data_IF_613518408500
#
_entry.id   IF_613518408500
#
_cell.length_a   1.000
_cell.length_b   1.000
_cell.length_c   1.000
_cell.angle_alpha   90.00
_cell.angle_beta   90.00
_cell.angle_gamma   90.00
#
_symmetry.space_group_name_H-M   'P 1'
#
loop_
_entity.id
_entity.type
_entity.pdbx_description
1 polymer ?
#
# COMPACT_ATOMS: atom_id res chain seq x y z
N UNK A 1 61.57 -27.82 -37.42
CA UNK A 1 63.10 -27.02 -37.01
C UNK A 1 61.64 -26.69 -35.99
N UNK A 2 62.08 -26.93 -34.52
CA UNK A 2 61.56 -26.30 -33.79
C UNK A 2 62.80 -25.68 -32.56
N UNK A 3 62.49 -23.91 -32.71
CA UNK A 3 63.42 -23.47 -32.06
C UNK A 3 63.58 -23.64 -30.80
N UNK A 4 64.82 -23.49 -30.49
CA UNK A 4 64.64 -24.56 -29.02
C UNK A 4 64.27 -22.98 -27.48
N UNK A 5 64.56 -22.31 -28.06
CA UNK A 5 64.16 -20.84 -26.89
C UNK A 5 62.28 -20.46 -27.45
N UNK A 6 61.30 -20.91 -27.13
CA UNK A 6 60.57 -20.32 -26.51
C UNK A 6 60.82 -18.90 -25.09
N UNK A 7 61.00 -17.70 -25.71
CA UNK A 7 61.41 -16.87 -25.15
C UNK A 7 60.35 -16.08 -24.01
N UNK A 8 60.06 -16.70 -23.25
CA UNK A 8 59.00 -16.20 -21.98
C UNK A 8 59.05 -14.85 -21.25
N UNK A 9 58.87 -13.81 -22.18
CA UNK A 9 59.17 -12.59 -21.93
C UNK A 9 57.96 -12.04 -20.58
N UNK A 10 57.17 -13.01 -20.07
CA UNK A 10 56.40 -12.72 -19.11
C UNK A 10 56.90 -11.89 -18.14
N UNK A 11 57.73 -12.78 -17.40
CA UNK A 11 58.83 -12.25 -16.55
C UNK A 11 59.45 -10.92 -16.57
N UNK A 12 59.84 -10.34 -17.81
CA UNK A 12 60.18 -9.27 -18.04
C UNK A 12 59.12 -8.36 -18.18
N UNK A 13 57.72 -8.38 -18.63
CA UNK A 13 56.64 -7.67 -18.66
C UNK A 13 56.28 -7.23 -17.18
N UNK A 14 55.93 -8.24 -16.32
CA UNK A 14 55.47 -7.96 -15.03
C UNK A 14 56.49 -7.26 -14.03
N UNK A 15 58.12 -7.45 -14.61
CA UNK A 15 59.03 -6.37 -13.58
C UNK A 15 58.88 -4.75 -14.90
N UNK A 16 58.63 -4.73 -15.58
CA UNK A 16 58.64 -3.32 -16.23
C UNK A 16 57.74 -2.71 -15.57
N UNK A 17 56.24 -3.94 -15.66
CA UNK A 17 55.03 -2.99 -15.34
C UNK A 17 55.25 -2.78 -13.60
N UNK A 18 55.76 -3.68 -12.68
CA UNK A 18 55.84 -2.80 -11.24
C UNK A 18 57.23 -1.97 -11.41
N UNK A 19 57.83 -1.94 -11.92
CA UNK A 19 59.05 -0.64 -12.06
C UNK A 19 57.75 0.51 -12.30
N UNK A 20 57.39 0.65 -13.66
CA UNK A 20 56.82 1.59 -14.07
C UNK A 20 55.81 2.05 -12.93
N UNK A 21 54.86 1.42 -12.34
CA UNK A 21 54.04 1.11 -11.66
C UNK A 21 54.21 1.94 -10.10
N UNK A 22 55.54 1.71 -9.78
CA UNK A 22 56.57 2.33 -8.67
C UNK A 22 56.91 3.56 -8.92
N UNK A 23 57.48 3.77 -9.70
CA UNK A 23 58.32 5.18 -10.46
C UNK A 23 56.92 6.44 -10.47
N UNK A 24 55.94 5.71 -11.06
CA UNK A 24 54.66 6.82 -10.87
C UNK A 24 53.44 6.71 -10.03
N UNK A 25 54.17 6.28 -8.54
CA UNK A 25 53.31 5.66 -7.49
C UNK A 25 52.03 7.01 -7.16
N UNK A 26 52.72 7.73 -7.37
CA UNK A 26 51.62 9.28 -6.61
C UNK A 26 50.33 9.46 -7.80
N UNK A 27 50.71 9.55 -9.37
CA UNK A 27 49.87 9.38 -10.14
C UNK A 27 48.97 8.28 -10.54
N UNK A 28 49.93 7.14 -10.57
CA UNK A 28 48.52 6.04 -10.09
C UNK A 28 47.62 5.66 -9.20
N UNK A 29 48.00 6.71 -8.19
CA UNK A 29 47.24 6.67 -6.74
C UNK A 29 46.08 7.87 -7.03
N UNK A 30 46.37 9.04 -7.84
CA UNK A 30 45.76 9.88 -7.75
C UNK A 30 44.38 9.69 -9.17
N UNK A 31 44.97 8.33 -10.25
CA UNK A 31 43.89 7.60 -11.54
C UNK A 31 43.21 7.01 -10.57
N UNK A 32 43.54 6.15 -9.45
CA UNK A 32 42.76 5.06 -8.54
C UNK A 32 41.83 6.25 -7.54
N UNK A 33 42.36 7.14 -7.13
CA UNK A 33 40.98 7.74 -6.42
C UNK A 33 40.11 8.39 -6.99
N UNK A 34 40.58 8.81 -8.02
CA UNK A 34 39.63 9.86 -8.87
C UNK A 34 38.50 8.74 -9.76
N UNK A 35 39.38 7.07 -9.86
CA UNK A 35 38.08 6.14 -11.02
C UNK A 35 37.07 5.79 -9.44
N UNK A 36 37.90 5.52 -8.28
CA UNK A 36 37.08 5.10 -7.71
C UNK A 36 36.08 6.24 -6.48
N UNK A 37 36.41 7.48 -6.72
CA UNK A 37 35.71 8.31 -6.57
C UNK A 37 34.79 8.76 -7.54
N UNK A 38 34.89 8.49 -8.97
CA UNK A 38 33.77 8.23 -10.11
C UNK A 38 33.11 7.20 -9.71
N UNK A 39 33.06 6.31 -9.29
CA UNK A 39 32.60 4.89 -9.08
C UNK A 39 31.09 5.22 -7.70
N UNK A 40 31.88 5.71 -7.53
CA UNK A 40 31.16 5.87 -6.11
C UNK A 40 30.47 7.25 -6.11
N UNK A 41 30.32 8.34 -6.62
CA UNK A 41 29.30 9.20 -7.24
C UNK A 41 28.76 8.60 -7.83
N UNK A 42 28.48 7.54 -9.00
CA UNK A 42 27.38 6.79 -10.15
C UNK A 42 26.72 6.81 -8.82
N UNK A 43 27.64 5.32 -8.31
CA UNK A 43 26.26 4.50 -7.55
C UNK A 43 25.57 5.28 -6.28
N UNK A 44 26.32 6.24 -6.03
CA UNK A 44 25.36 6.88 -5.06
C UNK A 44 24.20 7.74 -5.55
N UNK A 45 24.52 8.20 -6.38
CA UNK A 45 23.31 8.90 -7.71
C UNK A 45 22.53 8.25 -7.90
N UNK A 46 22.65 6.82 -8.38
CA UNK A 46 21.40 5.96 -8.64
C UNK A 46 21.20 4.87 -7.80
N UNK A 47 21.44 4.75 -6.61
CA UNK A 47 21.07 4.55 -5.19
C UNK A 47 19.71 5.14 -4.46
N UNK A 48 20.55 6.41 -4.57
CA UNK A 48 19.40 7.66 -4.04
C UNK A 48 18.37 7.87 -5.12
N UNK A 49 18.35 8.17 -6.10
CA UNK A 49 17.39 8.03 -7.39
C UNK A 49 16.17 6.69 -7.24
N UNK A 50 16.92 5.82 -6.92
CA UNK A 50 16.03 4.45 -6.49
C UNK A 50 15.28 4.21 -5.88
N UNK A 51 15.84 4.70 -4.92
CA UNK A 51 14.86 4.61 -3.38
C UNK A 51 14.19 5.90 -2.88
N UNK A 52 14.46 6.96 -3.86
CA UNK A 52 13.23 7.77 -3.47
C UNK A 52 12.35 7.62 -4.56
N UNK A 53 11.97 6.97 -5.76
CA UNK A 53 11.16 6.78 -6.32
C UNK A 53 10.48 5.69 -5.86
N UNK A 54 10.82 4.66 -5.58
CA UNK A 54 10.47 4.00 -4.67
C UNK A 54 9.16 4.54 -3.56
N UNK A 55 10.40 5.19 -2.83
CA UNK A 55 9.53 5.86 -1.61
C UNK A 55 8.05 6.63 -2.09
N UNK A 56 9.03 7.53 -3.27
CA UNK A 56 7.62 8.47 -3.89
C UNK A 56 6.17 7.84 -3.95
N UNK A 57 7.08 6.40 -4.88
CA UNK A 57 5.49 5.43 -5.32
C UNK A 57 4.72 5.00 -3.80
N UNK A 58 5.16 4.48 -2.93
CA UNK A 58 4.62 3.86 -1.89
C UNK A 58 3.76 5.13 -1.05
N UNK A 59 4.38 6.30 -1.16
CA UNK A 59 3.36 7.52 -0.31
C UNK A 59 2.50 7.95 -1.29
N UNK A 60 2.62 7.49 -2.56
CA UNK A 60 1.22 8.20 -3.13
C UNK A 60 0.49 6.83 -3.30
N UNK A 61 0.59 5.54 -3.20
CA UNK A 61 -0.28 4.42 -3.55
C UNK A 61 -0.82 4.61 -1.66
N UNK A 62 -0.50 5.37 -0.59
CA UNK A 62 -0.60 5.22 0.77
C UNK A 62 -1.99 6.55 0.52
N UNK A 63 -1.75 7.54 0.01
CA UNK A 63 -2.52 8.85 0.27
C UNK A 63 -3.39 8.47 -0.45
N UNK A 64 -3.67 7.64 -1.96
CA UNK A 64 -4.90 7.08 -2.64
C UNK A 64 -5.44 5.98 -1.49
N UNK A 65 -4.86 5.34 -0.74
CA UNK A 65 -5.71 4.23 -0.45
C UNK A 65 -5.94 3.17 -0.71
N UNK A 66 -5.16 2.65 -2.22
CA UNK A 66 -5.26 1.65 -3.02
C UNK A 66 -4.31 1.86 -3.81
N UNK A 67 -4.09 0.48 -4.78
CA UNK A 67 -3.18 0.30 -5.69
C UNK A 67 -3.76 -0.01 -7.06
N UNK A 68 -5.20 -0.02 -6.82
CA UNK A 68 -6.25 0.15 -8.13
C UNK A 68 -5.64 1.40 -9.22
N UNK A 69 -5.32 0.87 -10.25
CA UNK A 69 -5.36 2.19 -11.41
C UNK A 69 -6.84 2.50 -12.12
N UNK A 70 -7.41 2.08 -11.87
CA UNK A 70 -9.20 2.65 -11.86
C UNK A 70 -10.16 2.08 -11.16
N UNK A 71 -10.99 3.03 -10.66
CA UNK A 71 -12.29 2.50 -9.91
C UNK A 71 -13.33 3.06 -10.54
N UNK A 72 -14.40 1.91 -11.26
CA UNK A 72 -15.20 1.84 -12.03
C UNK A 72 -16.53 1.91 -11.24
N UNK A 73 -17.32 3.01 -10.94
CA UNK A 73 -18.41 3.11 -9.96
C UNK A 73 -19.80 2.76 -10.66
N UNK A 74 -20.94 2.15 -9.82
CA UNK A 74 -21.88 1.64 -10.34
C UNK A 74 -21.62 0.49 -11.32
N UNK A 75 -21.10 -0.47 -11.25
CA UNK A 75 -21.16 -1.40 -11.93
C UNK A 75 -21.66 -2.43 -11.92
N UNK A 76 -22.51 -2.94 -12.81
CA UNK A 76 -23.08 -4.01 -12.64
C UNK A 76 -22.70 -5.37 -12.71
N UNK A 77 -23.34 -6.88 -12.34
CA UNK A 77 -22.66 -7.88 -12.00
C UNK A 77 -22.47 -8.74 -13.27
N UNK A 78 -22.98 -8.40 -14.72
CA UNK A 78 -22.47 -8.59 -16.43
C UNK A 78 -21.02 -7.25 -16.52
N UNK A 79 -21.20 -6.40 -16.61
CA UNK A 79 -19.80 -5.50 -16.73
C UNK A 79 -19.21 -6.54 -15.34
N UNK A 80 -18.76 -6.60 -14.54
CA UNK A 80 -18.06 -7.44 -13.65
C UNK A 80 -17.28 -8.64 -14.39
N UNK A 81 -18.09 -9.30 -14.75
CA UNK A 81 -17.96 -10.44 -15.92
C UNK A 81 -16.99 -10.45 -16.64
N UNK A 82 -17.47 -9.44 -17.38
CA UNK A 82 -16.56 -8.89 -18.74
C UNK A 82 -15.48 -8.09 -18.64
N UNK A 83 -15.58 -7.50 -16.89
CA UNK A 83 -13.86 -7.14 -16.85
C UNK A 83 -12.59 -7.85 -16.45
N UNK A 84 -13.89 -8.89 -15.74
CA UNK A 84 -12.69 -9.71 -15.20
C UNK A 84 -12.30 -10.90 -16.44
N UNK A 85 -12.73 -10.67 -17.53
CA UNK A 85 -11.96 -11.78 -18.66
C UNK A 85 -11.69 -10.92 -19.58
N UNK A 86 -11.08 -9.41 -19.51
CA UNK A 86 -10.51 -9.10 -20.59
C UNK A 86 -8.70 -9.33 -19.92
N UNK A 87 -7.79 -10.01 -21.10
CA UNK A 87 -6.49 -9.67 -20.46
C UNK A 87 -5.66 -8.56 -20.61
N UNK A 88 -5.88 -7.94 -20.19
CA UNK A 88 -5.27 -6.19 -19.61
C UNK A 88 -6.03 -5.95 -18.39
N UNK A 89 -6.49 -7.01 -17.53
CA UNK A 89 -7.20 -6.08 -16.23
C UNK A 89 -6.14 -7.59 -15.84
N UNK A 90 -4.76 -7.12 -14.61
CA UNK A 90 -4.28 -8.32 -13.70
C UNK A 90 -5.52 -8.73 -12.50
N UNK A 91 -5.74 -8.05 -11.77
CA UNK A 91 -7.56 -8.43 -10.96
C UNK A 91 -8.38 -7.61 -10.64
N UNK A 92 -9.28 -7.76 -10.10
CA UNK A 92 -10.47 -6.84 -9.97
C UNK A 92 -11.39 -7.06 -8.49
N UNK A 93 -11.03 -5.80 -7.96
CA UNK A 93 -11.61 -5.81 -6.03
C UNK A 93 -12.60 -5.33 -6.21
N UNK A 94 -13.71 -5.71 -5.25
CA UNK A 94 -14.81 -5.09 -5.52
C UNK A 94 -15.09 -4.15 -3.99
N UNK A 95 -15.66 -3.42 -3.97
CA UNK A 95 -15.74 -1.87 -3.05
C UNK A 95 -17.61 -2.00 -3.40
N UNK A 96 -18.33 -2.05 -2.20
CA UNK A 96 -19.51 -1.23 -1.88
C UNK A 96 -19.79 -0.84 -0.49
N UNK A 97 -20.06 0.66 -0.69
CA UNK A 97 -20.10 1.49 0.43
C UNK A 97 -21.55 1.45 0.33
N UNK A 98 -22.18 1.44 2.13
CA UNK A 98 -23.23 0.75 2.51
C UNK A 98 -23.88 1.84 3.71
N UNK A 99 -23.07 2.47 3.78
CA UNK A 99 -23.72 3.75 4.33
C UNK A 99 -22.43 5.06 5.23
N UNK A 100 -23.05 5.61 6.05
CA UNK A 100 -22.07 6.46 6.85
C UNK A 100 -22.37 6.42 8.35
N UNK A 101 -21.47 6.79 8.57
CA UNK A 101 -21.07 6.84 10.47
C UNK A 101 -21.55 8.26 10.56
N UNK A 102 -22.19 8.51 11.80
CA UNK A 102 -22.56 9.68 12.22
C UNK A 102 -22.77 9.83 14.31
N UNK A 103 -21.90 9.53 14.25
CA UNK A 103 -21.33 9.42 15.72
C UNK A 103 -20.48 10.74 16.61
N UNK A 104 -21.32 11.41 17.53
CA UNK A 104 -20.63 12.49 18.40
C UNK A 104 -19.69 12.89 18.52
N UNK A 105 -18.84 12.12 18.43
CA UNK A 105 -16.85 12.38 18.67
C UNK A 105 -16.63 12.42 17.24
N UNK A 106 -17.35 11.83 16.38
CA UNK A 106 -16.77 12.04 15.66
C UNK A 106 -17.47 12.72 13.86
N UNK A 107 -18.17 13.99 14.85
CA UNK A 107 -18.93 14.85 13.85
C UNK A 107 -17.73 15.69 12.66
N UNK A 108 -16.09 15.32 13.15
CA UNK A 108 -15.59 16.30 11.82
C UNK A 108 -15.11 14.78 10.98
N UNK A 109 -15.08 13.41 11.04
CA UNK A 109 -14.76 12.81 10.42
C UNK A 109 -15.63 11.99 9.26
N UNK A 110 -15.10 12.35 8.17
CA UNK A 110 -16.10 11.59 6.96
C UNK A 110 -15.96 10.06 6.96
N UNK A 111 -16.47 9.53 7.37
CA UNK A 111 -16.60 7.91 7.87
C UNK A 111 -17.38 7.61 7.00
N UNK A 112 -17.01 6.52 5.53
CA UNK A 112 -17.80 5.48 5.23
C UNK A 112 -18.02 4.08 5.77
N UNK A 113 -19.34 3.71 5.69
CA UNK A 113 -19.01 2.39 5.98
C UNK A 113 -19.10 1.59 4.39
N UNK A 114 -18.17 0.78 4.61
CA UNK A 114 -17.97 -0.26 3.19
C UNK A 114 -17.27 -1.77 3.48
N UNK A 115 -17.99 -2.46 2.75
CA UNK A 115 -17.93 -3.97 2.35
C UNK A 115 -16.43 -4.12 1.19
N UNK A 116 -15.18 -5.01 1.43
CA UNK A 116 -14.99 -5.12 0.39
C UNK A 116 -14.33 -6.59 0.29
N UNK A 117 -14.25 -7.15 -0.68
CA UNK A 117 -14.19 -8.42 -0.76
C UNK A 117 -12.76 -8.93 -0.42
N UNK A 118 -12.17 -9.90 -0.82
CA UNK A 118 -11.18 -10.23 -0.77
C UNK A 118 -9.82 -10.23 -1.62
N UNK A 119 -10.41 -9.78 -2.87
CA UNK A 119 -9.09 -9.19 -3.51
C UNK A 119 -9.36 -7.76 -3.76
N UNK A 120 -10.05 -6.94 -3.23
CA UNK A 120 -9.88 -5.45 -2.69
C UNK A 120 -9.04 -5.12 -1.70
N UNK A 121 -9.24 -6.41 -0.66
CA UNK A 121 -8.61 -6.11 0.87
C UNK A 121 -7.18 -6.46 0.49
N UNK A 122 -6.81 -7.77 -0.05
CA UNK A 122 -5.23 -8.41 -0.15
C UNK A 122 -4.46 -7.73 -1.22
N UNK A 123 -4.96 -7.50 -2.37
CA UNK A 123 -4.36 -6.71 -3.04
C UNK A 123 -4.32 -5.29 -3.23
N UNK A 124 -5.47 -4.61 -3.11
CA UNK A 124 -5.61 -3.09 -3.17
C UNK A 124 -5.70 -1.90 -1.17
N UNK A 125 -5.96 -2.62 -0.76
CA UNK A 125 -5.87 -2.23 0.21
C UNK A 125 -5.01 -2.34 1.42
N UNK A 126 -4.44 -4.06 1.78
CA UNK A 126 -3.35 -4.14 2.74
C UNK A 126 -2.38 -3.60 2.36
N UNK A 127 -1.68 -3.28 0.93
CA UNK A 127 -0.43 -2.55 0.61
C UNK A 127 -0.58 -1.01 1.13
N UNK A 128 -1.39 -0.28 1.42
CA UNK A 128 -1.73 1.03 1.73
C UNK A 128 -1.36 1.16 2.77
N UNK A 129 -2.13 0.16 3.91
CA UNK A 129 -1.84 0.49 5.44
C UNK A 129 -1.03 -0.03 5.86
N UNK A 130 -0.89 0.00 7.39
CA UNK A 130 0.04 -0.19 8.57
C UNK A 130 0.09 -0.43 9.33
N UNK A 131 0.30 -1.50 10.33
CA UNK A 131 0.02 -1.84 12.08
C UNK A 131 -1.00 -2.35 11.65
N UNK A 132 -1.42 -3.15 10.93
CA UNK A 132 -2.56 -4.15 11.30
C UNK A 132 -2.58 -4.88 12.27
N UNK A 133 -3.19 -4.77 12.81
CA UNK A 133 -4.02 -5.54 14.16
C UNK A 133 -5.29 -6.34 14.33
N UNK A 134 -5.36 -7.56 14.13
CA UNK A 134 -6.10 -8.52 14.43
C UNK A 134 -6.84 -8.57 12.53
N UNK A 135 -7.97 -9.19 12.46
CA UNK A 135 -8.27 -9.51 11.54
C UNK A 135 -9.49 -8.73 10.99
N UNK A 136 -9.29 -8.50 9.45
CA UNK A 136 -10.49 -8.25 8.63
C UNK A 136 -12.25 -9.04 9.52
N UNK A 137 -13.26 -7.94 9.64
CA UNK A 137 -14.29 -8.38 9.74
C UNK A 137 -15.04 -9.70 9.74
N UNK A 138 -15.70 -10.43 9.74
CA UNK A 138 -16.00 -11.74 9.92
C UNK A 138 -17.32 -12.24 9.87
N UNK A 139 -18.07 -11.63 11.32
CA UNK A 139 -19.42 -11.91 11.78
C UNK A 139 -20.20 -10.48 11.81
N UNK A 140 -21.48 -10.41 11.67
CA UNK A 140 -21.80 -9.49 11.52
C UNK A 140 -22.29 -7.90 12.18
N UNK A 141 -21.41 -8.24 13.40
CA UNK A 141 -21.64 -7.77 14.80
C UNK A 141 -20.04 -7.33 15.07
N UNK A 142 -19.06 -7.49 13.60
CA UNK A 142 -17.58 -6.70 13.68
C UNK A 142 -17.12 -5.50 12.80
N UNK A 143 -16.51 -4.89 13.09
CA UNK A 143 -16.07 -3.96 12.56
C UNK A 143 -14.59 -3.47 12.74
N UNK A 144 -13.84 -3.01 11.39
CA UNK A 144 -12.28 -2.89 11.74
C UNK A 144 -12.21 -0.46 11.43
N UNK A 145 -11.17 -0.98 12.34
CA UNK A 145 -11.03 0.99 12.15
C UNK A 145 -9.84 1.46 12.13
N UNK A 146 -9.88 2.32 11.37
CA UNK A 146 -8.73 3.05 11.52
C UNK A 146 -8.09 3.47 12.55
N UNK A 147 -6.64 3.64 13.33
CA UNK A 147 -6.54 4.55 14.74
C UNK A 147 -6.41 4.95 15.52
N UNK A 148 -6.52 6.63 14.13
CA UNK A 148 -7.01 7.90 14.29
C UNK A 148 -8.39 8.03 14.37
N UNK A 149 -9.33 7.36 13.96
CA UNK A 149 -10.96 6.98 14.38
C UNK A 149 -10.87 6.27 16.08
N UNK A 150 -10.02 5.81 16.34
CA UNK A 150 -10.21 5.21 17.86
C UNK A 150 -9.63 6.19 18.78
N UNK A 151 -8.50 6.58 18.53
CA UNK A 151 -8.11 8.15 19.30
C UNK A 151 -8.84 9.18 19.09
N UNK A 152 -9.66 9.61 18.13
CA UNK A 152 -11.05 10.86 17.93
C UNK A 152 -12.26 9.95 19.08
N UNK A 153 -12.24 8.93 19.18
CA UNK A 153 -13.23 8.61 20.06
C UNK A 153 -12.88 8.17 21.82
N UNK A 154 -11.34 8.86 22.08
CA UNK A 154 -10.88 8.47 23.05
C UNK A 154 -10.39 7.13 23.74
N UNK A 155 -10.22 6.68 22.26
CA UNK A 155 -9.70 4.82 22.83
C UNK A 155 -7.98 5.04 22.40
N UNK A 156 -6.88 5.17 22.98
CA UNK A 156 -5.92 5.37 22.94
C UNK A 156 -5.28 4.22 22.91
N UNK A 157 -5.63 2.84 24.17
CA UNK A 157 -5.15 1.61 23.66
C UNK A 157 -6.31 0.46 23.16
N UNK A 158 -6.59 0.20 21.71
CA UNK A 158 -7.58 -0.55 21.61
C UNK A 158 -7.29 -2.23 21.91
N UNK A 159 -8.12 -2.91 21.85
CA UNK A 159 -8.29 -3.96 22.13
C UNK A 159 -8.80 -4.79 21.49
N UNK A 160 -8.79 -5.80 20.79
CA UNK A 160 -9.77 -6.73 19.76
C UNK A 160 -10.52 -7.71 20.84
N UNK A 161 -11.85 -7.43 20.16
CA UNK A 161 -12.99 -7.71 20.96
C UNK A 161 -13.51 -6.54 21.93
N UNK A 162 -13.13 -5.47 21.91
CA UNK A 162 -14.01 -4.76 22.85
C UNK A 162 -15.03 -3.87 22.04
N UNK A 163 -16.05 -3.83 22.75
CA UNK A 163 -17.27 -3.31 22.27
C UNK A 163 -16.95 -1.40 21.85
N UNK A 164 -18.12 -1.17 21.02
CA UNK A 164 -17.37 0.05 19.95
C UNK A 164 -18.99 0.64 19.51
N UNK A 165 -19.71 1.59 20.11
CA UNK A 165 -21.19 2.32 20.01
C UNK A 165 -20.82 3.34 18.57
N UNK A 166 -21.34 2.45 17.56
CA UNK A 166 -21.47 3.39 16.23
C UNK A 166 -23.15 3.78 16.24
N UNK A 167 -23.17 5.24 15.76
CA UNK A 167 -24.65 5.49 15.04
C UNK A 167 -23.84 6.09 13.76
N UNK A 168 -25.34 5.20 12.81
CA UNK A 168 -25.13 4.86 11.05
C UNK A 168 -26.11 5.30 10.30
N UNK A 169 -25.86 5.88 9.19
CA UNK A 169 -26.96 5.97 8.39
C UNK A 169 -26.45 4.68 7.31
N UNK A 170 -27.87 3.94 6.86
CA UNK A 170 -27.64 3.06 5.80
C UNK A 170 -28.15 3.84 4.50
N UNK A 171 -27.47 4.07 3.50
CA UNK A 171 -27.80 4.31 1.76
C UNK A 171 -27.81 5.75 2.62
N UNK A 172 -29.08 6.32 1.26
CA UNK A 172 -29.16 7.74 1.41
C UNK A 172 -30.61 7.71 2.74
N UNK A 173 -30.96 7.04 3.26
CA UNK A 173 -32.07 7.04 4.27
C UNK A 173 -31.46 8.30 5.50
N UNK A 174 -32.09 9.43 5.69
CA UNK A 174 -32.25 9.81 6.99
C UNK A 174 -32.17 9.38 8.05
N UNK A 175 -32.32 8.11 8.36
CA UNK A 175 -32.62 7.05 9.31
C UNK A 175 -31.28 6.54 10.05
N UNK A 176 -30.83 7.38 11.16
CA UNK A 176 -29.72 7.16 12.16
C UNK A 176 -30.05 5.80 12.95
N UNK A 177 -29.38 4.78 12.91
CA UNK A 177 -29.32 3.67 13.73
C UNK A 177 -28.18 3.87 14.55
N UNK A 178 -28.28 3.41 16.11
CA UNK A 178 -27.48 3.09 17.25
C UNK A 178 -26.92 1.19 17.47
N UNK A 179 -25.87 0.98 17.35
CA UNK A 179 -25.67 -0.37 17.35
C UNK A 179 -24.32 -0.75 18.09
N UNK A 180 -23.71 -1.52 19.07
CA UNK A 180 -22.70 -1.64 19.11
C UNK A 180 -22.01 -2.69 18.47
N UNK A 181 -21.13 -2.68 18.33
CA UNK A 181 -19.94 -3.68 17.34
C UNK A 181 -18.96 -3.96 17.77
N UNK A 182 -18.23 -5.07 17.57
CA UNK A 182 -16.92 -5.51 18.21
C UNK A 182 -15.71 -5.49 17.24
N UNK A 183 -14.72 -4.26 17.85
CA UNK A 183 -13.56 -4.54 17.23
C UNK A 183 -12.94 -6.00 16.77
N UNK A 184 -12.98 -6.15 15.47
CA UNK A 184 -12.11 -7.82 14.99
C UNK A 184 -10.70 -6.97 14.63
N UNK A 185 -10.42 -5.90 14.10
CA UNK A 185 -9.43 -5.43 14.35
C UNK A 185 -9.01 -3.56 13.65
N UNK A 186 -7.93 -3.46 13.78
CA UNK A 186 -7.77 -2.04 13.76
C UNK A 186 -6.34 -1.48 12.50
N UNK A 187 -6.04 -0.77 12.42
CA UNK A 187 -5.06 -0.29 10.86
C UNK A 187 -4.55 1.43 10.94
N UNK A 188 -3.05 1.64 10.62
CA UNK A 188 -2.82 2.68 10.24
C UNK A 188 -3.38 2.99 9.11
N UNK A 189 -4.03 4.28 8.60
CA UNK A 189 -4.28 4.76 7.46
C UNK A 189 -3.88 6.03 7.39
N UNK A 190 -3.30 6.31 5.69
CA UNK A 190 -2.62 7.29 5.37
C UNK A 190 -3.66 8.13 4.45
N UNK A 191 -5.28 8.00 4.20
CA UNK A 191 -6.05 8.95 3.50
C UNK A 191 -5.88 10.18 3.88
N UNK A 192 -6.54 10.16 5.56
CA UNK A 192 -6.66 11.69 6.07
C UNK A 192 -5.46 12.62 5.95
N UNK A 193 -3.93 12.26 5.62
CA UNK A 193 -2.84 13.11 4.76
C UNK A 193 -3.05 13.79 3.92
N UNK A 194 -4.12 13.31 2.81
CA UNK A 194 -4.53 14.03 1.86
C UNK A 194 -6.18 14.46 1.64
N UNK A 195 -6.99 13.74 2.35
CA UNK A 195 -8.43 14.16 2.74
C UNK A 195 -8.98 13.70 3.93
N UNK A 196 -8.68 15.95 4.63
CA UNK A 196 -8.60 15.74 6.09
C UNK A 196 -10.29 15.12 6.59
N UNK A 197 -9.62 14.18 7.90
CA UNK A 197 -10.30 13.02 8.36
C UNK A 197 -11.76 12.23 7.20
N UNK A 198 -10.91 11.57 6.56
CA UNK A 198 -12.20 10.65 5.38
C UNK A 198 -11.22 9.60 6.03
N UNK A 199 -12.03 8.04 5.99
CA UNK A 199 -11.66 6.92 6.48
C UNK A 199 -13.07 6.00 6.13
N UNK A 200 -12.56 4.71 6.45
CA UNK A 200 -13.72 3.42 6.15
C UNK A 200 -13.54 3.28 7.60
N UNK A 201 -14.89 2.68 7.73
CA UNK A 201 -15.13 1.41 8.34
C UNK A 201 -15.83 0.54 7.50
N UNK A 202 -14.70 -0.92 7.72
CA UNK A 202 -14.61 -2.02 7.20
C UNK A 202 -15.82 -2.80 7.95
N UNK A 203 -16.82 -3.60 7.18
CA UNK A 203 -17.88 -4.60 7.83
C UNK A 203 -17.81 -5.88 6.84
N UNK A 204 -18.30 -6.44 7.75
CA UNK A 204 -18.63 -8.18 6.80
C UNK A 204 -19.67 -8.15 5.86
N UNK A 205 -19.01 -9.34 5.24
CA UNK A 205 -20.10 -9.41 4.20
C UNK A 205 -21.65 -10.21 4.90
N UNK A 206 -21.22 -10.97 6.03
CA UNK A 206 -22.32 -11.29 6.86
C UNK A 206 -23.42 -9.67 7.29
N UNK A 207 -22.94 -8.68 7.64
CA UNK A 207 -23.54 -7.50 7.98
C UNK A 207 -24.20 -6.54 6.61
N UNK A 208 -23.55 -6.96 5.69
CA UNK A 208 -23.49 -6.29 4.38
C UNK A 208 -25.05 -6.89 3.71
N UNK A 209 -25.35 -8.27 4.00
CA UNK A 209 -25.91 -9.21 3.74
C UNK A 209 -27.52 -9.48 4.60
N UNK A 210 -27.31 -8.65 5.91
CA UNK A 210 -28.25 -8.35 7.11
C UNK A 210 -28.90 -7.39 6.45
N UNK A 211 -28.72 -6.04 5.81
CA UNK A 211 -29.24 -5.11 4.74
C UNK A 211 -30.69 -5.23 4.19
N UNK A 212 -31.54 -5.30 4.53
CA UNK A 212 -32.61 -5.49 3.65
C UNK A 212 -32.87 -4.29 2.56
N UNK A 213 -31.74 -3.28 2.03
CA UNK A 213 -31.97 -2.32 1.16
C UNK A 213 -31.24 -2.89 0.13
N UNK A 214 -31.98 -2.24 -1.30
CA UNK A 214 -31.37 -2.53 -2.46
C UNK A 214 -29.88 -0.97 -2.50
N UNK A 215 -28.64 -1.91 -2.75
CA UNK A 215 -27.64 -0.71 -2.54
C UNK A 215 -26.81 -0.82 -4.14
N UNK A 216 -27.95 -1.57 -5.39
CA UNK A 216 -27.29 -1.62 -6.41
C UNK A 216 -26.85 -0.52 -7.14
N UNK A 217 -26.53 0.70 -6.79
CA UNK A 217 -26.10 1.84 -6.98
C UNK A 217 -24.65 2.27 -6.55
N UNK A 218 -24.36 1.17 -5.10
CA UNK A 218 -23.28 1.54 -4.41
C UNK A 218 -21.81 0.44 -4.73
N UNK A 219 -21.97 -0.56 -5.63
CA UNK A 219 -20.48 -0.82 -6.07
C UNK A 219 -20.01 -0.21 -6.97
N UNK A 220 -18.65 -0.31 -6.52
CA UNK A 220 -17.48 -0.07 -7.32
C UNK A 220 -16.26 -0.95 -7.63
N UNK A 221 -16.25 -1.60 -9.02
CA UNK A 221 -14.98 -2.37 -9.16
C UNK A 221 -13.72 -1.55 -9.19
N UNK A 222 -12.69 -1.95 -8.39
CA UNK A 222 -11.27 -1.43 -8.92
C UNK A 222 -10.58 -2.47 -9.19
N UNK A 223 -10.06 -1.99 -10.01
CA UNK A 223 -9.03 -2.51 -11.17
C UNK A 223 -7.48 -2.13 -11.13
N UNK A 224 -6.78 -3.52 -11.44
CA UNK A 224 -5.15 -3.21 -11.73
C UNK A 224 -4.89 -4.28 -12.68
#
# INVERSE_FOLDING_TARGET
MTWPFENDTSNIEKKLAKRSLHHERQRNLFAIIALVLTAFMITATFSIGFSYFETYQMQQIRLMGTTADVGITNVTENQLVEISKSNLVLDVGIQQRLGSVDTEQLQNARLGIVWIDDTEWEHHRLPTISGVVGNYPSSKNEIMLPTWVLEQMGISDPQIGMEIVLSYQIGDSYNYVSDTFLLSGYYTDYIPMRTNNRGYVYVSSAFKDSLNVSLDNSVTAMIR
#
